data_IF_586284843647
#
_entry.id   IF_586284843647
#
_cell.length_a   1.000
_cell.length_b   1.000
_cell.length_c   1.000
_cell.angle_alpha   90.00
_cell.angle_beta   90.00
_cell.angle_gamma   90.00
#
_symmetry.space_group_name_H-M   'P 1'
#
loop_
_entity.id
_entity.type
_entity.pdbx_description
1 polymer ?
#
# COMPACT_ATOMS: atom_id res chain seq x y z
N UNK A 1 7.89 -0.91 15.18
CA UNK A 1 7.53 0.02 13.41
C UNK A 1 6.56 1.54 13.93
N UNK A 2 5.07 0.70 14.19
CA UNK A 2 4.08 0.96 14.52
C UNK A 2 4.29 2.09 15.55
N UNK A 3 5.07 2.07 17.00
CA UNK A 3 5.42 2.90 17.77
C UNK A 3 5.70 4.28 17.57
N UNK A 4 6.79 4.67 16.71
CA UNK A 4 7.48 5.56 16.03
C UNK A 4 6.55 6.47 15.00
N UNK A 5 5.68 5.57 14.36
CA UNK A 5 5.24 6.27 13.15
C UNK A 5 4.02 6.74 14.00
N UNK A 6 3.27 6.41 15.12
CA UNK A 6 2.23 6.96 16.21
C UNK A 6 2.73 7.84 16.74
N UNK A 7 3.98 8.05 17.33
CA UNK A 7 4.55 9.03 18.21
C UNK A 7 4.71 9.88 17.09
N UNK A 8 5.22 10.01 15.99
CA UNK A 8 5.20 11.03 14.93
C UNK A 8 3.88 11.67 14.73
N UNK A 9 3.31 10.73 13.94
CA UNK A 9 1.74 10.97 14.07
C UNK A 9 1.09 12.12 14.95
N UNK A 10 1.10 11.50 16.60
CA UNK A 10 0.16 12.11 17.47
C UNK A 10 1.21 13.32 17.48
N UNK A 11 1.83 14.00 17.11
CA UNK A 11 2.79 15.15 17.40
C UNK A 11 1.88 16.07 15.98
N UNK A 12 1.90 15.91 15.12
CA UNK A 12 1.73 16.16 13.66
C UNK A 12 0.28 16.64 13.78
N UNK A 13 -0.66 15.62 14.50
CA UNK A 13 -2.16 15.64 15.13
C UNK A 13 -1.94 16.95 15.94
N UNK A 14 -1.43 16.81 16.70
CA UNK A 14 -1.61 17.48 18.42
C UNK A 14 -0.83 19.22 17.75
N UNK A 15 -0.08 19.22 16.93
CA UNK A 15 0.71 20.58 16.30
C UNK A 15 -0.40 21.53 15.32
N UNK A 16 -1.34 20.60 15.02
CA UNK A 16 -2.27 21.02 14.07
C UNK A 16 -3.62 21.41 14.64
N UNK A 17 -3.96 21.19 16.22
CA UNK A 17 -4.98 21.18 16.63
C UNK A 17 -6.12 19.96 16.69
N UNK A 18 -5.91 18.85 16.01
CA UNK A 18 -6.97 17.97 15.11
C UNK A 18 -7.24 16.83 16.04
N UNK A 19 -7.16 16.94 17.61
CA UNK A 19 -7.47 15.53 18.24
C UNK A 19 -8.69 15.25 18.37
N UNK A 20 -9.30 16.40 18.36
CA UNK A 20 -10.88 16.51 18.77
C UNK A 20 -11.21 16.16 17.45
N UNK A 21 -11.00 16.35 16.30
CA UNK A 21 -11.63 16.22 15.13
C UNK A 21 -11.98 14.52 14.22
N UNK A 22 -13.13 14.65 13.63
CA UNK A 22 -13.99 12.92 13.71
C UNK A 22 -13.18 12.84 12.42
N UNK A 23 -12.99 11.23 12.50
CA UNK A 23 -12.77 10.46 10.93
C UNK A 23 -13.62 9.51 10.82
N UNK A 24 -14.10 9.43 9.84
CA UNK A 24 -15.16 8.40 9.09
C UNK A 24 -14.25 6.97 8.47
N UNK A 25 -14.69 6.28 8.94
CA UNK A 25 -14.19 5.24 7.92
C UNK A 25 -15.05 4.24 7.52
N UNK A 26 -15.11 4.08 6.29
CA UNK A 26 -16.11 3.12 5.83
C UNK A 26 -15.34 1.94 5.13
N UNK A 27 -15.78 0.75 5.52
CA UNK A 27 -15.39 -0.66 4.85
C UNK A 27 -16.46 -0.97 4.34
N UNK A 28 -16.98 -0.26 3.16
CA UNK A 28 -17.71 -1.18 2.36
C UNK A 28 -16.27 -1.95 1.03
N UNK A 29 -16.79 -3.13 1.12
CA UNK A 29 -16.21 -4.22 0.02
C UNK A 29 -16.49 -3.58 -1.04
N UNK A 30 -15.49 -2.55 -2.01
CA UNK A 30 -15.82 -2.23 -2.94
C UNK A 30 -15.35 -3.44 -4.21
N UNK A 31 -17.03 -3.63 -5.21
CA UNK A 31 -16.55 -3.63 -6.28
C UNK A 31 -15.00 -4.08 -6.81
N UNK A 32 -14.69 -4.96 -7.63
CA UNK A 32 -13.39 -4.70 -8.62
C UNK A 32 -13.65 -3.75 -9.14
N UNK A 33 -14.56 -2.85 -9.79
CA UNK A 33 -14.87 -1.54 -10.49
C UNK A 33 -14.64 -0.28 -9.63
N UNK A 34 -15.25 -0.42 -8.50
CA UNK A 34 -15.01 0.51 -7.64
C UNK A 34 -13.86 0.33 -6.76
N UNK A 35 -12.61 -0.26 -6.59
CA UNK A 35 -11.22 -0.70 -6.56
C UNK A 35 -10.46 -0.02 -6.99
N UNK A 36 -10.59 -0.33 -8.74
CA UNK A 36 -9.56 -0.27 -9.51
C UNK A 36 -10.13 0.14 -10.74
N UNK A 37 -11.59 -0.19 -11.17
CA UNK A 37 -11.82 0.48 -11.71
C UNK A 37 -11.84 -0.62 -13.37
N UNK A 38 -11.83 -0.50 -14.76
CA UNK A 38 -11.71 -1.37 -15.67
C UNK A 38 -10.75 -1.49 -16.39
N UNK A 39 -9.57 -2.05 -15.55
CA UNK A 39 -8.19 -1.74 -15.77
C UNK A 39 -7.92 -2.81 -17.05
N UNK A 40 -6.65 -3.08 -17.93
CA UNK A 40 -6.70 -3.95 -18.67
C UNK A 40 -6.15 -4.85 -18.40
N UNK A 41 -5.91 -5.10 -17.49
CA UNK A 41 -4.93 -6.60 -16.67
C UNK A 41 -6.04 -6.99 -15.67
N UNK A 42 -5.87 -8.23 -15.50
CA UNK A 42 -7.39 -9.12 -14.52
C UNK A 42 -6.60 -9.46 -13.31
N UNK A 43 -5.20 -9.22 -13.34
CA UNK A 43 -4.12 -10.04 -12.73
C UNK A 43 -3.79 -9.60 -11.09
N UNK A 44 -4.97 -8.32 -10.82
CA UNK A 44 -4.48 -7.69 -9.26
C UNK A 44 -5.06 -8.72 -8.43
N UNK A 45 -4.42 -8.60 -6.74
CA UNK A 45 -4.71 -9.39 -5.71
C UNK A 45 -6.22 -8.80 -5.17
N UNK A 46 -6.30 -7.33 -5.32
CA UNK A 46 -7.90 -6.79 -4.95
C UNK A 46 -8.99 -7.45 -5.73
N UNK A 47 -9.16 -7.71 -6.95
CA UNK A 47 -9.82 -8.28 -8.22
C UNK A 47 -10.39 -9.76 -7.32
N UNK A 48 -9.24 -10.67 -6.72
CA UNK A 48 -9.13 -11.75 -6.40
C UNK A 48 -10.12 -11.54 -5.15
N UNK A 49 -10.33 -10.56 -4.17
CA UNK A 49 -11.11 -10.42 -3.33
C UNK A 49 -10.53 -10.99 -2.09
N UNK A 50 -8.82 -11.03 -1.72
CA UNK A 50 -7.73 -11.17 -1.25
C UNK A 50 -7.62 -10.30 -0.35
N UNK A 51 -7.77 -9.22 -1.02
CA UNK A 51 -7.38 -7.62 -0.03
C UNK A 51 -8.53 -6.56 -0.24
N UNK A 52 -8.50 -5.89 0.42
CA UNK A 52 -9.77 -5.31 0.34
C UNK A 52 -9.28 -3.70 0.81
N UNK A 53 -9.81 -2.58 0.69
CA UNK A 53 -9.56 -1.29 0.65
C UNK A 53 -10.59 -0.87 1.61
N UNK A 54 -10.28 -0.04 2.84
CA UNK A 54 -10.47 0.57 3.93
C UNK A 54 -10.48 2.31 3.54
N UNK A 55 -11.10 2.88 3.13
CA UNK A 55 -11.26 4.58 3.03
C UNK A 55 -12.04 5.18 4.32
N UNK A 56 -10.70 6.15 4.55
CA UNK A 56 -11.22 7.23 5.87
C UNK A 56 -11.33 7.77 5.13
N UNK A 57 -12.34 9.34 5.26
CA UNK A 57 -12.70 10.50 4.92
C UNK A 57 -12.62 11.04 6.20
N UNK A 58 -11.61 12.44 5.91
CA UNK A 58 -11.81 13.42 6.73
C UNK A 58 -11.64 14.95 6.20
N UNK A 59 -11.90 15.81 6.45
CA UNK A 59 -12.20 17.12 5.74
C UNK A 59 -12.42 17.34 4.68
N UNK A 60 -13.23 16.61 3.97
CA UNK A 60 -13.43 16.18 2.62
C UNK A 60 -12.23 15.50 1.67
N UNK A 61 -11.40 15.03 2.59
CA UNK A 61 -9.98 14.58 1.67
C UNK A 61 -10.25 13.22 2.10
N UNK A 62 -9.29 11.71 1.34
CA UNK A 62 -9.91 10.13 1.52
C UNK A 62 -8.36 9.77 1.65
N UNK A 63 -8.33 9.05 2.08
CA UNK A 63 -6.95 8.22 2.56
C UNK A 63 -7.45 6.59 2.45
N UNK A 64 -6.83 5.74 2.32
CA UNK A 64 -7.02 4.22 1.63
C UNK A 64 -5.81 3.45 2.63
N UNK A 65 -6.35 2.44 3.24
CA UNK A 65 -5.47 1.16 3.31
C UNK A 65 -5.69 -0.34 2.61
N UNK A 66 -5.50 -0.92 2.54
CA UNK A 66 -5.15 -2.54 2.57
C UNK A 66 -4.81 -3.54 3.62
N UNK A 67 -6.26 -4.66 3.68
CA UNK A 67 -6.34 -4.91 4.75
C UNK A 67 -7.67 -6.43 4.03
N UNK A 68 -7.26 -6.94 5.28
CA UNK A 68 -7.90 -8.40 4.86
C UNK A 68 -9.04 -8.76 5.98
N UNK A 69 -8.57 -7.72 7.46
CA UNK A 69 -10.23 -7.43 8.02
C UNK A 69 -10.43 -6.21 7.83
N UNK A 70 -11.74 -6.12 7.82
CA UNK A 70 -12.51 -4.82 7.52
C UNK A 70 -13.73 -4.38 8.10
N UNK A 71 -14.00 -3.17 8.35
CA UNK A 71 -14.93 -3.25 9.54
C UNK A 71 -15.65 -1.10 9.10
N UNK A 72 -16.81 -0.73 9.48
CA UNK A 72 -16.83 0.40 9.75
C UNK A 72 -16.09 1.20 10.76
N UNK A 73 -15.77 2.26 10.91
CA UNK A 73 -15.49 2.97 12.63
C UNK A 73 -15.67 4.68 12.15
N UNK A 74 -16.12 4.73 13.52
CA UNK A 74 -16.41 6.54 13.17
C UNK A 74 -15.63 7.01 14.89
N UNK A 75 -15.26 7.67 14.88
CA UNK A 75 -14.23 8.99 16.39
C UNK A 75 -13.32 9.63 15.97
N UNK A 76 -12.75 9.81 17.13
CA UNK A 76 -12.02 11.24 16.80
C UNK A 76 -10.39 10.87 16.50
N UNK A 77 -9.91 11.93 16.23
CA UNK A 77 -8.25 11.28 15.99
C UNK A 77 -7.56 10.58 17.32
N UNK A 78 -7.73 11.15 18.80
CA UNK A 78 -7.68 10.63 19.56
C UNK A 78 -7.75 9.76 20.11
N UNK A 79 -8.90 9.28 19.65
CA UNK A 79 -9.55 7.78 19.56
C UNK A 79 -8.86 6.77 18.63
N UNK A 80 -8.18 7.25 17.67
CA UNK A 80 -7.54 6.35 16.56
C UNK A 80 -5.98 6.26 17.23
N UNK A 81 -5.34 7.78 17.86
CA UNK A 81 -4.68 7.28 18.74
C UNK A 81 -4.74 6.98 19.98
N UNK A 82 -5.23 6.66 20.74
CA UNK A 82 -5.28 5.74 21.82
C UNK A 82 -5.51 4.07 21.56
N UNK A 83 -5.79 3.67 20.24
CA UNK A 83 -5.75 2.71 19.61
C UNK A 83 -4.69 1.97 19.68
N UNK A 84 -4.88 0.21 20.41
CA UNK A 84 -4.02 -0.75 20.48
C UNK A 84 -3.76 -1.80 19.01
N UNK A 85 -2.84 -1.30 18.48
CA UNK A 85 -2.48 -2.11 17.04
C UNK A 85 -2.68 -3.73 16.71
N UNK A 86 -3.39 -4.07 17.36
CA UNK A 86 -3.10 -5.76 18.10
C UNK A 86 -4.12 -6.39 17.02
N UNK A 87 -4.17 -6.06 15.83
CA UNK A 87 -4.68 -6.60 14.78
C UNK A 87 -4.79 -6.17 13.32
N UNK A 88 -4.97 -6.90 12.38
CA UNK A 88 -5.00 -5.88 11.32
C UNK A 88 -5.96 -4.65 10.89
N UNK A 89 -7.25 -4.82 11.37
CA UNK A 89 -8.38 -4.12 11.34
C UNK A 89 -8.47 -2.88 12.16
N UNK A 90 -7.38 -2.72 12.99
CA UNK A 90 -7.10 -1.34 13.90
C UNK A 90 -5.52 -1.02 13.50
N UNK A 91 -4.79 -1.87 12.58
CA UNK A 91 -3.75 -1.35 11.63
C UNK A 91 -4.78 -0.57 10.39
N UNK A 92 -5.57 -1.14 9.92
CA UNK A 92 -5.74 -0.56 8.62
C UNK A 92 -6.63 0.90 9.04
N UNK A 93 -7.36 0.56 9.77
CA UNK A 93 -8.10 2.16 10.20
C UNK A 93 -6.73 3.31 10.63
N UNK A 94 -5.54 2.79 11.86
CA UNK A 94 -4.87 3.73 11.91
C UNK A 94 -4.21 4.48 10.64
N UNK A 95 -3.51 3.29 9.45
CA UNK A 95 -3.24 3.50 8.42
C UNK A 95 -3.95 4.35 7.52
N UNK A 96 -5.05 3.99 7.11
CA UNK A 96 -6.43 4.98 6.57
C UNK A 96 -6.19 6.16 7.09
N UNK A 97 -6.30 6.19 8.31
CA UNK A 97 -6.15 7.65 8.99
C UNK A 97 -5.04 8.79 8.87
N UNK A 98 -4.19 8.20 8.99
CA UNK A 98 -2.79 8.63 8.86
C UNK A 98 -2.73 9.13 7.51
N UNK A 99 -3.09 8.12 6.32
CA UNK A 99 -3.13 8.53 5.28
C UNK A 99 -4.11 9.86 4.46
N UNK A 100 -5.23 9.90 5.15
CA UNK A 100 -6.49 10.90 4.94
C UNK A 100 -5.72 12.44 5.63
N UNK A 101 -5.11 12.16 6.60
CA UNK A 101 -4.88 13.46 7.86
C UNK A 101 -3.68 13.98 7.05
N UNK A 102 -2.50 13.23 6.79
CA UNK A 102 -1.37 13.61 6.12
C UNK A 102 -1.82 14.57 4.41
N UNK A 103 -3.14 13.80 4.08
CA UNK A 103 -3.34 14.49 2.59
C UNK A 103 -4.23 15.84 3.03
N UNK A 104 -4.53 15.71 3.85
CA UNK A 104 -5.48 16.90 3.78
C UNK A 104 -4.63 18.33 4.54
N UNK A 105 -3.57 17.99 5.26
CA UNK A 105 -2.69 18.96 5.61
C UNK A 105 -1.69 19.27 4.34
N UNK A 106 -2.03 18.53 2.94
CA UNK A 106 -1.23 18.73 1.77
C UNK A 106 0.34 18.08 2.23
N UNK A 107 0.71 17.44 2.80
CA UNK A 107 1.84 16.79 3.50
C UNK A 107 2.41 15.74 2.19
N UNK A 108 0.97 14.89 1.81
CA UNK A 108 1.42 13.63 1.33
C UNK A 108 0.30 13.99 0.12
N UNK A 109 1.09 13.13 -1.27
CA UNK A 109 -0.20 12.58 -2.82
C UNK A 109 -0.58 10.73 -2.86
N UNK A 110 -1.44 10.71 -3.02
CA UNK A 110 -1.24 9.56 -3.75
C UNK A 110 -1.72 8.62 -2.48
N UNK A 111 -3.10 9.34 -1.83
CA UNK A 111 -3.21 8.36 -0.91
C UNK A 111 -4.45 7.26 -0.88
N UNK A 112 -5.23 7.48 -2.48
CA UNK A 112 -5.85 6.71 -2.89
C UNK A 112 -5.90 6.17 -3.91
N UNK A 113 -5.76 4.56 -3.91
CA UNK A 113 -5.62 3.88 -5.51
C UNK A 113 -6.12 4.17 -6.92
N UNK A 114 -4.71 4.17 -7.48
CA UNK A 114 -5.31 4.32 -8.86
C UNK A 114 -6.37 3.72 -8.96
N UNK A 115 -7.34 4.09 -10.47
CA UNK A 115 -8.31 3.55 -10.95
C UNK A 115 -8.43 3.68 -12.53
N UNK A 116 -8.57 2.89 -13.40
CA UNK A 116 -9.04 2.66 -14.90
C UNK A 116 -7.70 2.39 -15.53
N UNK A 117 -7.45 3.38 -15.64
CA UNK A 117 -5.70 3.75 -16.49
C UNK A 117 -4.85 3.94 -15.33
N UNK A 118 -4.68 4.73 -14.43
CA UNK A 118 -4.34 5.38 -13.44
C UNK A 118 -3.33 4.11 -13.13
N UNK A 119 -3.30 2.69 -13.16
CA UNK A 119 -2.45 2.05 -12.66
C UNK A 119 -1.02 1.75 -13.49
N UNK A 120 -1.93 1.46 -14.84
CA UNK A 120 -0.71 1.56 -16.01
C UNK A 120 0.10 2.62 -16.28
N UNK A 121 -0.51 4.18 -15.51
CA UNK A 121 0.17 5.28 -15.79
C UNK A 121 1.71 5.35 -14.53
N UNK A 122 0.74 4.71 -13.18
CA UNK A 122 1.64 5.00 -12.30
C UNK A 122 2.72 3.57 -11.96
N UNK A 123 2.62 3.02 -13.43
CA UNK A 123 3.74 2.22 -14.03
C UNK A 123 4.53 2.66 -14.94
N UNK A 124 4.49 3.63 -15.29
CA UNK A 124 5.32 4.80 -16.34
C UNK A 124 6.02 5.44 -15.28
N UNK A 125 5.04 6.11 -14.23
CA UNK A 125 5.55 7.07 -13.19
C UNK A 125 6.76 6.19 -12.53
N UNK A 126 6.39 5.15 -12.06
CA UNK A 126 7.60 3.99 -11.62
C UNK A 126 8.82 3.78 -12.33
N UNK A 127 8.26 3.81 -13.51
CA UNK A 127 9.92 3.79 -14.75
C UNK A 127 10.55 5.10 -14.77
N UNK A 128 9.83 6.33 -15.02
CA UNK A 128 10.41 7.63 -14.97
C UNK A 128 11.71 7.87 -13.48
N UNK A 129 11.54 7.44 -12.01
CA UNK A 129 11.81 7.45 -11.66
C UNK A 129 13.07 6.57 -11.36
N UNK A 130 12.83 5.09 -11.48
CA UNK A 130 14.02 4.33 -11.78
C UNK A 130 14.44 4.91 -13.25
N UNK A 131 14.75 5.66 -13.90
CA UNK A 131 15.92 6.06 -14.44
C UNK A 131 17.07 6.63 -15.00
N UNK A 132 16.82 7.26 -13.24
CA UNK A 132 18.34 7.51 -12.82
C UNK A 132 19.07 6.03 -12.22
N UNK A 133 18.58 4.89 -12.45
CA UNK A 133 19.00 4.28 -11.79
C UNK A 133 18.83 2.72 -12.76
N UNK A 134 19.06 2.91 -14.39
CA UNK A 134 19.43 1.93 -15.07
C UNK A 134 20.51 0.68 -15.09
N UNK A 135 20.48 -0.15 -14.90
CA UNK A 135 21.02 -0.97 -14.71
C UNK A 135 21.38 -1.68 -13.28
N UNK A 136 20.18 -1.34 -12.47
CA UNK A 136 20.37 -1.87 -10.79
C UNK A 136 19.60 -3.03 -10.90
N UNK A 137 20.08 -3.25 -9.72
CA UNK A 137 19.47 -4.76 -9.48
C UNK A 137 18.22 -4.58 -8.79
N UNK A 138 17.41 -4.57 -8.74
CA UNK A 138 15.64 -3.89 -8.37
C UNK A 138 14.83 -5.37 -7.52
N UNK A 139 14.47 -5.11 -6.24
CA UNK A 139 14.00 -6.22 -5.53
C UNK A 139 12.80 -5.16 -5.61
N UNK A 140 11.27 -6.36 -5.52
CA UNK A 140 9.74 -5.75 -5.47
C UNK A 140 9.57 -6.70 -4.25
N UNK A 141 9.07 -6.10 -3.33
CA UNK A 141 8.47 -6.43 -2.07
C UNK A 141 7.21 -6.43 -2.57
N UNK A 142 6.14 -7.32 -2.06
CA UNK A 142 5.05 -7.78 -3.08
C UNK A 142 4.78 -7.85 -3.99
N UNK A 143 4.17 -8.58 -4.93
CA UNK A 143 3.47 -8.45 -6.30
C UNK A 143 2.45 -7.53 -6.64
N UNK A 144 3.31 -6.58 -7.58
CA UNK A 144 2.41 -5.51 -8.23
C UNK A 144 2.29 -5.89 -9.42
N UNK A 145 1.32 -6.38 -9.93
CA UNK A 145 1.75 -6.90 -11.51
C UNK A 145 2.04 -6.06 -12.79
N UNK A 146 1.69 -4.58 -12.21
CA UNK A 146 1.97 -3.53 -13.84
C UNK A 146 3.71 -3.18 -13.28
N UNK A 147 3.88 -3.38 -11.99
CA UNK A 147 5.57 -2.56 -11.93
C UNK A 147 6.42 -3.82 -11.83
N UNK A 148 6.34 -5.36 -11.62
CA UNK A 148 6.48 -6.15 -11.94
C UNK A 148 6.82 -6.30 -13.33
N UNK A 149 5.78 -6.09 -14.22
CA UNK A 149 6.18 -5.91 -15.55
C UNK A 149 6.93 -4.78 -16.22
N UNK A 150 6.67 -3.96 -15.63
CA UNK A 150 7.79 -2.73 -16.55
C UNK A 150 9.22 -2.57 -15.55
N UNK A 151 9.85 -3.34 -14.15
CA UNK A 151 10.96 -3.72 -14.07
C UNK A 151 11.54 -4.70 -14.41
N UNK A 152 10.97 -5.69 -14.86
CA UNK A 152 11.80 -6.71 -15.86
C UNK A 152 11.96 -6.65 -17.30
N UNK A 153 11.23 -5.53 -17.98
CA UNK A 153 11.54 -4.69 -19.15
C UNK A 153 12.83 -3.93 -18.94
N UNK A 154 13.22 -3.45 -17.52
CA UNK A 154 14.47 -2.79 -17.91
C UNK A 154 15.96 -3.28 -17.04
N UNK A 155 15.91 -5.22 -16.54
CA UNK A 155 16.80 -5.23 -15.67
C UNK A 155 16.92 -6.42 -14.69
N UNK A 156 17.98 -6.69 -13.94
CA UNK A 156 17.33 -7.59 -13.05
C UNK A 156 16.49 -7.70 -11.92
N UNK A 157 15.41 -8.29 -12.05
CA UNK A 157 14.39 -8.02 -11.20
C UNK A 157 14.23 -9.46 -10.29
N UNK A 158 14.37 -8.92 -9.31
CA UNK A 158 13.82 -10.21 -7.67
C UNK A 158 12.59 -9.66 -7.24
N UNK A 159 11.46 -10.34 -7.34
CA UNK A 159 9.99 -10.30 -7.12
C UNK A 159 9.77 -11.30 -5.51
N UNK A 160 9.82 -10.43 -4.39
CA UNK A 160 9.22 -11.14 -2.66
C UNK A 160 8.05 -11.27 -2.88
N UNK A 161 7.28 -11.89 -2.44
CA UNK A 161 5.49 -12.10 -1.73
C UNK A 161 5.83 -13.15 -0.82
N UNK A 162 4.37 -12.64 -0.01
CA UNK A 162 3.84 -13.20 0.81
C UNK A 162 3.06 -14.40 0.55
N UNK A 163 2.27 -14.08 -0.74
CA UNK A 163 1.23 -15.10 -1.09
C UNK A 163 1.92 -16.89 -1.56
N UNK A 164 1.22 -17.36 -0.69
CA UNK A 164 1.96 -18.88 -1.26
C UNK A 164 1.94 -19.24 -2.80
N UNK A 165 0.67 -18.85 -3.34
CA UNK A 165 0.08 -18.85 -4.52
C UNK A 165 0.84 -18.22 -5.45
N UNK A 166 2.29 -17.02 -5.59
CA UNK A 166 2.01 -16.32 -6.57
C UNK A 166 4.13 -16.71 -6.35
N UNK A 167 4.45 -17.36 -5.18
CA UNK A 167 5.68 -18.13 -4.67
C UNK A 167 5.87 -19.60 -5.34
N UNK A 168 7.20 -19.09 -6.14
CA UNK A 168 7.37 -20.76 -6.98
C UNK A 168 7.00 -20.28 -8.31
N UNK A 169 6.08 -19.18 -8.93
CA UNK A 169 5.41 -18.87 -10.32
C UNK A 169 6.08 -18.29 -11.27
N UNK A 170 6.55 -18.34 -12.46
CA UNK A 170 7.00 -17.73 -13.03
C UNK A 170 6.10 -16.14 -13.79
N UNK A 171 6.23 -15.05 -13.07
CA UNK A 171 5.29 -13.82 -13.73
C UNK A 171 6.54 -13.33 -14.58
N UNK A 172 6.33 -12.83 -15.94
CA UNK A 172 6.94 -11.71 -16.51
C UNK A 172 8.35 -12.52 -16.91
N UNK A 173 8.19 -13.54 -16.85
CA UNK A 173 9.72 -13.95 -16.74
C UNK A 173 11.03 -14.26 -15.55
N UNK A 174 10.03 -13.69 -14.65
CA UNK A 174 10.93 -14.06 -13.19
C UNK A 174 9.95 -15.07 -12.04
N UNK A 175 10.94 -15.49 -11.42
CA UNK A 175 10.29 -16.21 -10.39
C UNK A 175 10.08 -15.94 -9.15
N UNK A 176 8.90 -15.87 -8.61
CA UNK A 176 8.24 -15.50 -7.62
C UNK A 176 8.77 -15.90 -6.04
N UNK A 177 10.04 -15.12 -5.66
CA UNK A 177 10.37 -15.86 -4.10
C UNK A 177 9.47 -15.39 -3.23
N UNK A 178 10.49 -16.34 -2.11
CA UNK A 178 9.52 -16.23 -0.50
C UNK A 178 9.98 -15.39 0.31
N UNK A 179 8.98 -14.26 0.07
CA UNK A 179 8.68 -13.21 0.92
C UNK A 179 9.59 -12.95 2.35
N UNK A 180 9.43 -14.31 3.26
CA UNK A 180 9.71 -14.65 4.58
C UNK A 180 11.40 -15.24 4.65
N UNK A 181 11.52 -16.19 2.95
CA UNK A 181 12.51 -17.27 3.65
C UNK A 181 13.87 -16.30 2.71
N UNK A 182 13.37 -15.95 1.63
CA UNK A 182 14.72 -15.24 0.47
C UNK A 182 14.57 -13.69 1.05
N UNK A 183 14.28 -12.87 1.77
CA UNK A 183 13.94 -11.27 1.53
C UNK A 183 15.35 -11.05 1.99
N UNK A 184 16.49 -11.37 3.24
CA UNK A 184 17.12 -11.25 3.34
C UNK A 184 18.37 -11.05 2.37
N UNK A 185 18.41 -12.51 1.61
CA UNK A 185 19.36 -12.49 0.54
C UNK A 185 18.87 -11.75 -0.36
N UNK A 186 17.70 -11.31 -0.82
CA UNK A 186 17.40 -10.74 -2.06
C UNK A 186 17.75 -8.84 -1.26
N UNK A 187 17.20 -8.86 -0.52
CA UNK A 187 17.97 -7.44 -0.13
C UNK A 187 19.49 -6.73 -0.43
N UNK A 188 20.30 -8.17 0.62
CA UNK A 188 21.65 -7.96 0.25
C UNK A 188 22.26 -8.09 -1.33
N UNK A 189 21.04 -8.39 -2.06
CA UNK A 189 21.34 -8.46 -3.27
C UNK A 189 20.90 -7.17 -4.11
N UNK A 190 20.11 -6.51 -4.05
CA UNK A 190 19.64 -5.40 -4.92
C UNK A 190 20.13 -4.05 -4.32
N UNK A 191 19.99 -3.11 -5.61
CA UNK A 191 20.50 -1.47 -5.29
C UNK A 191 19.53 -0.82 -4.97
N UNK A 192 18.47 -1.23 -5.16
CA UNK A 192 17.18 -0.29 -5.15
C UNK A 192 15.70 -1.50 -4.56
N UNK A 193 14.89 -1.26 -3.60
CA UNK A 193 14.20 -1.95 -3.73
C UNK A 193 12.35 -1.13 -3.50
N UNK A 194 11.79 -1.34 -4.41
CA UNK A 194 9.79 -1.22 -4.15
C UNK A 194 9.32 -1.99 -3.67
N UNK A 195 8.76 -1.27 -1.84
CA UNK A 195 7.88 -2.36 -1.41
C UNK A 195 6.97 -2.06 -1.10
N UNK A 196 5.82 -2.46 -1.21
CA UNK A 196 4.34 -2.85 -1.07
C UNK A 196 3.92 -3.37 0.06
N UNK A 197 2.72 -2.47 0.90
CA UNK A 197 2.60 -3.36 2.14
C UNK A 197 0.87 -3.22 1.96
N UNK A 198 0.18 -4.41 2.43
CA UNK A 198 -0.56 -4.62 2.84
C UNK A 198 -0.56 -4.55 4.54
N UNK A 199 -1.52 -4.31 5.19
CA UNK A 199 -1.80 -4.10 6.82
C UNK A 199 -1.27 -5.34 7.43
N UNK A 200 -0.76 -6.26 6.75
CA UNK A 200 -0.79 -7.85 7.43
C UNK A 200 0.78 -7.64 7.74
N UNK A 201 1.63 -6.76 7.51
CA UNK A 201 2.81 -6.55 7.72
C UNK A 201 3.35 -6.19 9.14
#
# INVERSE_FOLDING_TARGET
MYTVIKEKFERIVAENDLLDETVVIRAKPLTPEEAIGNPESEDFPILKGRERLMQAEFTGSFGQAFTDMYGDFEGTLQDVLAMELNNNYRRAIFVATLNVVMRSLGMIEGSVHCKDKGPAECGLDLLEFLEGHRGARIALVGFQPVHARRCSERGELKILDLDVENVGREKFGVVVLDGVKDAEEVLRWCDSSACYGDDGC
#
